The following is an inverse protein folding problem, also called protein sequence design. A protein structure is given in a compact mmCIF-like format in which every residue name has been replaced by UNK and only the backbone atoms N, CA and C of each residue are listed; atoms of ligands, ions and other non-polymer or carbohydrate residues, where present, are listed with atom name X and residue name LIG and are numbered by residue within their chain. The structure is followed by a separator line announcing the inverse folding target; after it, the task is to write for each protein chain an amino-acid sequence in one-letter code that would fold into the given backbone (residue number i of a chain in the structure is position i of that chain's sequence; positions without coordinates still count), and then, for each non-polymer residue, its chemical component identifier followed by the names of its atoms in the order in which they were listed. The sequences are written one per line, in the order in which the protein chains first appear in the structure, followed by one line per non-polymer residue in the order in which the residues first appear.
data_IF_629356778399
#
_entry.id   IF_629356778399
#
_cell.length_a   1.000
_cell.length_b   1.000
_cell.length_c   1.000
_cell.angle_alpha   90.00
_cell.angle_beta   90.00
_cell.angle_gamma   90.00
#
_symmetry.space_group_name_H-M   'P 1'
#
loop_
_entity.id
_entity.type
_entity.pdbx_description
1 polymer ?
#
# COMPACT_ATOMS: atom_id res chain seq x y z
N UNK A 1 -6.03 19.36 -14.53
CA UNK A 1 -5.43 18.30 -14.98
C UNK A 1 -4.35 17.97 -13.78
N UNK A 2 -4.50 16.87 -12.59
CA UNK A 2 -3.24 16.66 -11.66
C UNK A 2 -2.84 15.38 -11.72
N UNK A 3 -3.20 14.58 -12.47
CA UNK A 3 -3.11 13.55 -12.91
C UNK A 3 -1.68 12.59 -12.97
N UNK A 4 -1.03 13.28 -13.84
CA UNK A 4 -0.14 12.40 -14.33
C UNK A 4 1.22 12.72 -13.74
N UNK A 5 1.66 14.39 -13.53
CA UNK A 5 2.68 14.65 -12.62
C UNK A 5 3.04 13.71 -11.36
N UNK A 6 1.58 13.66 -10.58
CA UNK A 6 1.94 13.24 -8.94
C UNK A 6 2.03 12.32 -9.09
N UNK A 7 1.38 11.21 -10.03
CA UNK A 7 1.21 9.70 -9.85
C UNK A 7 2.87 9.23 -10.32
N UNK A 8 3.51 9.49 -10.89
CA UNK A 8 5.04 9.13 -11.39
C UNK A 8 6.01 9.45 -10.07
N UNK A 9 5.81 10.58 -9.70
CA UNK A 9 6.85 10.65 -8.50
C UNK A 9 6.02 9.48 -6.90
N UNK A 10 4.89 9.75 -6.64
CA UNK A 10 4.16 8.81 -5.82
C UNK A 10 4.70 7.33 -5.75
N UNK A 11 4.70 6.80 -7.06
CA UNK A 11 4.64 5.39 -7.24
C UNK A 11 6.35 5.12 -7.25
N UNK A 12 7.05 5.97 -7.27
CA UNK A 12 8.38 5.56 -6.68
C UNK A 12 8.68 5.75 -5.53
N UNK A 13 7.74 6.32 -4.84
CA UNK A 13 7.84 6.75 -3.01
C UNK A 13 6.96 5.29 -2.51
N UNK A 14 6.16 5.51 -3.21
CA UNK A 14 5.22 4.23 -2.62
C UNK A 14 5.35 2.53 -2.83
N UNK A 15 6.04 2.39 -3.48
CA UNK A 15 6.89 1.50 -4.21
C UNK A 15 8.13 0.82 -2.70
N UNK A 16 8.01 0.30 -1.94
CA UNK A 16 8.44 -0.27 -0.55
C UNK A 16 9.16 -1.20 -0.66
N UNK A 17 8.87 -2.12 -1.68
CA UNK A 17 9.21 -3.28 -2.26
C UNK A 17 11.03 -3.86 -1.38
N UNK A 18 11.30 -3.38 -1.79
CA UNK A 18 12.62 -3.52 -1.71
C UNK A 18 12.98 -3.10 -0.13
N UNK A 19 12.74 -2.10 0.51
CA UNK A 19 12.68 -1.73 1.94
C UNK A 19 11.93 -2.90 2.57
N UNK A 20 11.00 -3.43 2.10
CA UNK A 20 10.45 -4.69 2.99
C UNK A 20 10.74 -5.77 3.32
N UNK A 21 11.75 -5.99 2.25
CA UNK A 21 11.96 -7.52 1.74
C UNK A 21 13.43 -7.29 2.53
N UNK A 22 14.29 -6.35 2.04
CA UNK A 22 16.20 -6.32 2.77
C UNK A 22 15.69 -5.63 4.32
N UNK A 23 14.53 -5.16 4.81
CA UNK A 23 14.40 -5.51 6.63
C UNK A 23 13.71 -6.59 7.05
N UNK A 24 13.68 -7.88 6.07
CA UNK A 24 12.83 -8.90 6.11
C UNK A 24 11.59 -8.83 6.66
N UNK A 25 10.78 -7.99 6.40
CA UNK A 25 9.35 -7.89 6.51
C UNK A 25 8.71 -8.68 5.94
N UNK A 26 8.75 -9.01 4.58
CA UNK A 26 8.64 -10.05 3.42
C UNK A 26 9.73 -10.64 3.44
N UNK A 27 9.27 -12.09 2.27
CA UNK A 27 9.84 -12.82 1.85
C UNK A 27 9.88 -12.79 0.63
N UNK A 28 11.18 -13.98 -0.17
CA UNK A 28 10.78 -13.77 -1.47
C UNK A 28 9.73 -13.82 -2.44
N UNK A 29 8.65 -14.88 -1.51
CA UNK A 29 7.22 -14.95 -2.53
C UNK A 29 6.45 -13.42 -1.99
N UNK A 30 6.48 -13.17 -0.94
CA UNK A 30 6.06 -11.39 -0.53
C UNK A 30 6.96 -10.55 -1.87
N UNK A 31 7.84 -10.49 -2.22
CA UNK A 31 8.59 -9.64 -2.72
C UNK A 31 7.76 -10.00 -4.01
N UNK A 32 7.93 -10.63 -4.84
CA UNK A 32 7.36 -10.96 -6.07
C UNK A 32 5.80 -10.92 -6.00
N UNK A 33 4.97 -10.93 -5.28
CA UNK A 33 3.50 -10.17 -5.42
C UNK A 33 3.53 -8.86 -5.07
N UNK A 34 4.61 -7.79 -4.64
CA UNK A 34 4.77 -6.74 -4.67
C UNK A 34 5.57 -6.32 -5.95
N UNK A 35 5.92 -6.65 -6.33
CA UNK A 35 6.84 -6.47 -8.08
C UNK A 35 6.21 -6.73 -8.83
N UNK A 36 5.18 -7.66 -8.97
CA UNK A 36 4.05 -8.40 -9.96
C UNK A 36 2.98 -7.13 -9.89
N UNK A 37 2.95 -6.47 -8.63
CA UNK A 37 1.39 -5.86 -8.41
C UNK A 37 1.88 -3.69 -8.99
N UNK A 38 3.36 -3.85 -8.47
CA UNK A 38 3.50 -2.28 -9.20
C UNK A 38 3.71 -2.41 -10.46
N UNK A 39 4.39 -3.46 -10.98
CA UNK A 39 4.48 -3.73 -12.86
C UNK A 39 3.04 -3.33 -13.12
N UNK A 40 1.74 -3.63 -13.08
CA UNK A 40 0.74 -3.86 -13.51
C UNK A 40 0.04 -2.36 -12.89
N UNK A 41 0.56 -1.67 -11.87
CA UNK A 41 0.29 -0.21 -11.76
C UNK A 41 0.85 0.86 -12.84
N UNK A 42 2.39 0.22 -13.05
CA UNK A 42 3.10 1.13 -14.21
C UNK A 42 2.39 1.29 -15.31
N UNK A 43 2.11 -0.35 -16.02
CA UNK A 43 1.36 -0.37 -16.98
C UNK A 43 -0.09 0.80 -17.17
N UNK A 44 -0.78 0.30 -16.02
CA UNK A 44 -2.05 1.16 -16.29
C UNK A 44 -2.22 2.68 -15.91
N UNK A 45 -0.63 2.98 -16.00
CA UNK A 45 0.14 4.85 -15.90
C UNK A 45 0.01 5.15 -17.33
N UNK A 46 0.89 3.79 -17.93
CA UNK A 46 1.39 3.75 -19.16
C UNK A 46 0.51 3.77 -20.42
N UNK A 47 -0.37 3.51 -20.13
CA UNK A 47 -1.84 3.54 -20.94
C UNK A 47 -2.74 4.23 -20.57
N UNK A 48 -2.64 5.24 -19.63
CA UNK A 48 -3.34 6.44 -19.05
C UNK A 48 -4.49 6.27 -18.97
N UNK A 49 -4.98 4.58 -17.89
CA UNK A 49 -6.00 4.17 -17.27
C UNK A 49 -5.73 4.67 -15.99
N UNK A 50 -5.69 6.22 -15.26
CA UNK A 50 -5.26 6.47 -14.11
C UNK A 50 -6.27 6.17 -12.67
N UNK A 51 -7.29 5.59 -12.89
CA UNK A 51 -8.18 5.71 -12.63
C UNK A 51 -8.15 3.82 -11.65
N UNK A 52 -7.86 2.97 -12.86
CA UNK A 52 -7.28 1.95 -12.63
C UNK A 52 -6.26 1.97 -11.77
N UNK A 53 -4.76 2.27 -12.48
CA UNK A 53 -3.40 2.62 -11.73
C UNK A 53 -3.92 2.96 -9.93
N UNK A 54 -4.75 3.90 -9.93
CA UNK A 54 -5.04 4.36 -8.60
C UNK A 54 -5.68 3.05 -7.46
N UNK A 55 -6.72 2.55 -8.50
CA UNK A 55 -7.08 1.35 -7.69
C UNK A 55 -6.35 0.77 -7.31
N UNK A 56 -5.65 0.21 -8.08
CA UNK A 56 -4.89 -1.04 -7.69
C UNK A 56 -3.56 -0.70 -6.45
N UNK A 57 -3.16 0.69 -7.00
CA UNK A 57 -2.21 1.14 -5.45
C UNK A 57 -2.84 1.51 -4.16
N UNK A 58 -4.36 1.75 -4.14
CA UNK A 58 -5.04 1.93 -3.05
C UNK A 58 -5.02 0.64 -2.68
N UNK A 59 -5.65 -0.58 -3.42
CA UNK A 59 -4.90 -1.70 -2.63
C UNK A 59 -4.14 -2.59 -2.49
N UNK A 60 -2.98 -1.96 -2.76
CA UNK A 60 -2.02 -2.47 -2.18
C UNK A 60 -1.60 -1.77 -1.17
N UNK A 61 -1.13 -0.62 -1.26
CA UNK A 61 -0.97 0.20 0.06
C UNK A 61 -1.40 1.08 0.97
N UNK A 62 -2.15 1.59 -0.03
CA UNK A 62 -3.14 2.69 0.84
C UNK A 62 -4.02 2.25 1.66
N UNK A 63 -4.02 2.30 3.04
CA UNK A 63 -5.61 1.62 4.12
C UNK A 63 -6.52 2.76 3.30
N UNK A 64 -7.05 2.96 2.51
CA UNK A 64 -8.13 3.68 1.85
C UNK A 64 -9.22 2.78 1.57
N UNK A 65 -9.10 1.73 2.03
CA UNK A 65 -10.02 0.63 1.18
C UNK A 65 -11.16 0.79 2.17
N UNK A 66 -12.36 -0.46 2.00
CA UNK A 66 -13.40 -0.04 2.43
C UNK A 66 -13.17 -0.33 4.02
N UNK A 67 -14.41 -0.07 5.36
CA UNK A 67 -14.19 -0.93 6.48
C UNK A 67 -13.86 -2.93 6.60
N UNK A 68 -13.20 -3.04 6.90
CA UNK A 68 -12.80 -4.53 6.99
C UNK A 68 -11.87 -5.33 5.38
N UNK A 69 -11.58 -4.37 4.66
CA UNK A 69 -10.29 -4.96 3.74
C UNK A 69 -9.14 -4.58 3.86
N UNK A 70 -8.48 -5.53 3.93
CA UNK A 70 -6.85 -5.56 3.80
C UNK A 70 -6.23 -5.29 2.49
N UNK A 71 -5.33 -4.60 2.72
CA UNK A 71 -4.57 -4.29 1.62
C UNK A 71 -3.62 -5.27 1.02
N UNK A 72 -3.23 -5.66 0.46
CA UNK A 72 -1.98 -6.66 0.14
C UNK A 72 -0.72 -6.22 0.86
N UNK A 73 -0.15 -5.14 1.24
CA UNK A 73 0.68 -4.67 2.73
C UNK A 73 0.23 -4.97 3.98
N UNK A 74 -0.88 -5.13 4.15
CA UNK A 74 -1.25 -5.61 5.35
C UNK A 74 -1.78 -7.31 5.61
N UNK A 75 -1.84 -7.96 4.10
CA UNK A 75 -2.00 -9.32 3.89
C UNK A 75 -0.63 -9.90 4.48
N UNK A 76 0.26 -9.22 3.35
CA UNK A 76 1.48 -10.26 3.56
C UNK A 76 2.63 -9.42 4.61
N UNK A 77 2.44 -8.38 5.09
CA UNK A 77 3.56 -8.03 6.43
C UNK A 77 2.84 -8.56 7.85
N UNK A 78 1.11 -8.13 7.39
CA UNK A 78 0.74 -8.10 8.87
C UNK A 78 0.81 -6.90 9.91
N UNK A 79 1.38 -5.75 9.04
CA UNK A 79 1.37 -4.31 9.56
C UNK A 79 -0.14 -3.74 9.02
N UNK A 80 -0.98 -2.70 9.60
CA UNK A 80 -1.65 -2.09 9.81
C UNK A 80 -1.16 -0.71 8.69
N UNK A 81 -0.08 -0.09 8.41
CA UNK A 81 0.04 1.03 8.30
C UNK A 81 1.16 1.21 7.33
N UNK A 82 1.84 1.03 6.08
CA UNK A 82 3.16 1.30 5.30
C UNK A 82 3.92 2.54 5.90
N UNK A 83 3.50 3.32 5.64
CA UNK A 83 4.02 4.68 6.62
C UNK A 83 4.21 4.61 8.64
N UNK A 84 3.37 3.77 9.00
CA UNK A 84 4.05 3.86 10.36
C UNK A 84 3.81 2.39 10.59
N UNK A 85 4.76 1.73 11.06
CA UNK A 85 4.51 0.18 11.78
C UNK A 85 4.57 0.60 13.15
N UNK A 86 4.66 1.68 14.06
CA UNK A 86 4.30 1.92 14.97
C UNK A 86 3.41 2.34 15.22
N UNK A 87 2.00 2.42 14.18
CA UNK A 87 1.40 3.26 14.59
C UNK A 87 0.19 2.16 15.50
N UNK A 88 0.38 1.89 17.31
CA UNK A 88 -0.85 1.73 18.05
C UNK A 88 -2.59 1.54 17.29
N UNK A 89 -2.38 0.28 17.09
CA UNK A 89 -4.47 0.53 17.40
C UNK A 89 -4.62 0.55 18.77
N UNK A 90 -5.51 1.30 18.90
CA UNK A 90 -5.98 1.15 20.26
C UNK A 90 -7.35 0.67 20.25
N UNK A 91 -7.26 -0.59 21.55
CA UNK A 91 -8.57 -1.60 21.37
C UNK A 91 -9.79 -0.80 21.16
N UNK A 92 -10.43 -0.99 20.82
CA UNK A 92 -11.84 -0.27 21.35
C UNK A 92 -12.73 -0.04 22.44
N UNK A 93 -12.46 -0.79 23.71
CA UNK A 93 -12.27 -0.48 24.62
C UNK A 93 -11.20 0.86 25.49
N UNK A 94 -10.19 1.06 24.70
CA UNK A 94 -9.29 2.10 25.19
C UNK A 94 -9.98 3.78 24.39
N UNK A 95 -11.06 3.36 23.24
CA UNK A 95 -11.28 4.29 22.72
C UNK A 95 -12.49 4.82 23.35
N UNK A 96 -13.24 3.81 24.66
CA UNK A 96 -14.19 4.43 24.95
C UNK A 96 -14.38 5.30 25.89
N UNK A 97 -13.13 5.67 26.47
CA UNK A 97 -12.48 6.76 27.55
C UNK A 97 -12.23 7.85 27.09
N UNK A 98 -11.98 8.48 26.06
CA UNK A 98 -11.34 9.50 24.90
C UNK A 98 -12.40 10.62 24.67
N UNK A 99 -13.86 10.00 25.00
CA UNK A 99 -14.34 11.32 24.88
C UNK A 99 -15.15 12.03 26.21
#
# INVERSE_FOLDING_TARGET
MLGVGFLFPLLDIADSTEYLYISRLIDDHGRKQFVERFKLIRYFVEEEEYFEAAKFLTRTVMSMSKPGEKTLFQLITGFEHQGSIAKRKLPKEVLAYWE
#
